data_IF_812027922199
#
_entry.id   IF_812027922199
#
_cell.length_a   1.000
_cell.length_b   1.000
_cell.length_c   1.000
_cell.angle_alpha   90.00
_cell.angle_beta   90.00
_cell.angle_gamma   90.00
#
_symmetry.space_group_name_H-M   'P 1'
#
loop_
_entity.id
_entity.type
_entity.pdbx_description
1 polymer ?
#
# COMPACT_ATOMS: atom_id res chain seq x y z
N UNK A 1 -15.23 13.47 23.44
CA UNK A 1 -13.93 12.68 23.90
C UNK A 1 -12.91 13.01 23.74
N UNK A 2 -12.20 13.79 24.78
CA UNK A 2 -10.84 14.81 24.14
C UNK A 2 -9.94 13.67 24.77
N UNK A 3 -8.94 13.42 23.75
CA UNK A 3 -7.26 12.46 23.96
C UNK A 3 -6.85 13.89 24.60
N UNK A 4 -6.33 13.28 25.74
CA UNK A 4 -4.79 14.17 26.38
C UNK A 4 -3.78 13.75 26.20
N UNK A 5 -2.64 13.91 25.56
CA UNK A 5 -1.25 13.53 25.14
C UNK A 5 -0.43 13.79 26.04
N UNK A 6 0.10 13.28 27.02
CA UNK A 6 1.01 13.76 27.77
C UNK A 6 2.44 14.93 26.98
N UNK A 7 2.52 15.60 26.92
CA UNK A 7 3.64 16.76 26.67
C UNK A 7 5.00 15.99 26.42
N UNK A 8 5.69 15.73 25.40
CA UNK A 8 7.20 14.97 25.62
C UNK A 8 8.36 16.50 25.27
N UNK A 9 9.03 16.85 26.02
CA UNK A 9 10.22 17.91 25.71
C UNK A 9 11.19 17.14 25.20
N UNK A 10 11.62 17.44 24.22
CA UNK A 10 12.53 16.23 22.87
C UNK A 10 12.05 16.85 21.49
N UNK A 11 12.93 16.20 20.51
CA UNK A 11 12.43 16.14 19.11
C UNK A 11 11.35 15.54 18.90
N UNK A 12 10.34 16.37 18.68
CA UNK A 12 8.94 16.06 18.56
C UNK A 12 8.78 15.23 17.33
N UNK A 13 8.80 13.52 17.38
CA UNK A 13 8.18 12.58 16.64
C UNK A 13 6.98 13.33 16.84
N UNK A 14 7.16 13.75 15.59
CA UNK A 14 5.25 14.87 15.10
C UNK A 14 4.55 12.83 14.97
N UNK A 15 3.76 13.09 15.19
CA UNK A 15 2.58 12.37 15.46
C UNK A 15 1.89 12.46 13.95
N UNK A 16 2.45 12.14 12.98
CA UNK A 16 1.93 12.51 11.80
C UNK A 16 1.18 11.41 11.13
N UNK A 17 -0.20 11.66 10.84
CA UNK A 17 -1.17 10.44 10.43
C UNK A 17 0.07 10.44 9.10
N UNK A 18 0.27 9.41 8.51
CA UNK A 18 0.99 8.83 7.03
C UNK A 18 -0.26 9.50 6.28
N UNK A 19 -1.09 8.71 6.43
CA UNK A 19 -2.27 9.13 5.30
C UNK A 19 -3.07 10.10 5.05
N UNK A 20 -2.95 11.32 5.93
CA UNK A 20 -3.04 12.72 5.96
C UNK A 20 -2.05 13.41 4.83
N UNK A 21 -0.53 12.93 5.30
CA UNK A 21 0.55 13.19 4.74
C UNK A 21 0.76 12.85 2.97
N UNK A 22 0.15 11.14 2.98
CA UNK A 22 0.21 11.33 1.76
C UNK A 22 -1.35 11.89 0.55
N UNK A 23 -2.07 12.39 1.17
CA UNK A 23 -3.26 13.23 0.55
C UNK A 23 -2.62 14.14 0.57
N UNK A 24 -1.83 15.20 1.38
CA UNK A 24 -1.04 16.18 0.94
C UNK A 24 -0.33 16.02 -0.24
N UNK A 25 0.53 14.76 -0.30
CA UNK A 25 1.68 14.91 -1.53
C UNK A 25 1.16 14.37 -2.58
N UNK A 26 -0.04 14.11 -2.43
CA UNK A 26 -0.74 14.44 -3.79
C UNK A 26 -1.39 15.17 -4.97
N UNK A 27 -1.80 16.41 -3.45
CA UNK A 27 -1.25 17.40 -4.50
C UNK A 27 0.15 18.13 -4.99
N UNK A 28 0.73 17.70 -4.76
CA UNK A 28 2.44 18.20 -4.92
C UNK A 28 3.39 16.90 -4.86
N UNK A 29 2.30 16.49 -6.40
CA UNK A 29 3.46 14.95 -6.11
C UNK A 29 5.28 15.04 -6.85
N UNK A 30 5.40 16.33 -7.03
CA UNK A 30 6.91 16.69 -7.07
C UNK A 30 7.76 16.50 -5.72
N UNK A 31 7.21 16.54 -4.79
CA UNK A 31 7.78 16.81 -3.41
C UNK A 31 7.78 15.09 -3.33
N UNK A 32 7.34 14.05 -3.88
CA UNK A 32 7.85 13.03 -3.36
C UNK A 32 9.11 12.71 -3.12
N UNK A 33 10.23 13.43 -3.84
CA UNK A 33 11.54 12.75 -3.87
C UNK A 33 12.05 13.65 -2.45
N UNK A 34 11.81 14.51 -2.53
CA UNK A 34 12.33 15.01 -0.88
C UNK A 34 10.92 14.40 0.58
N UNK A 35 10.41 13.65 0.25
CA UNK A 35 9.65 13.40 1.89
C UNK A 35 9.99 12.72 2.27
N UNK A 36 9.94 12.70 3.74
CA UNK A 36 9.91 12.16 4.90
C UNK A 36 9.45 10.88 4.64
N UNK A 37 7.99 10.59 4.53
CA UNK A 37 7.17 9.80 4.46
C UNK A 37 7.81 8.80 3.62
N UNK A 38 8.65 8.62 2.58
CA UNK A 38 9.23 7.21 2.02
C UNK A 38 9.74 6.28 2.54
N UNK A 39 10.12 6.65 4.07
CA UNK A 39 10.79 5.65 4.74
C UNK A 39 9.55 5.27 6.01
N UNK A 40 8.55 5.23 5.17
CA UNK A 40 7.62 4.71 6.05
C UNK A 40 6.79 3.63 4.79
N UNK A 41 7.33 3.61 3.81
CA UNK A 41 7.06 2.83 2.68
C UNK A 41 7.81 1.71 2.05
N UNK A 42 7.09 0.32 1.90
CA UNK A 42 8.27 -0.53 1.68
C UNK A 42 9.26 0.09 0.40
N UNK A 43 10.38 -0.18 0.13
CA UNK A 43 11.16 -0.03 -0.73
C UNK A 43 11.16 -0.61 -2.30
N UNK A 44 10.33 -1.45 -2.76
CA UNK A 44 9.61 -1.40 -3.56
C UNK A 44 8.40 -1.00 -4.42
N UNK A 45 7.47 -0.26 -3.47
CA UNK A 45 6.87 1.07 -3.47
C UNK A 45 7.39 2.33 -4.12
N UNK A 46 8.47 2.96 -3.04
CA UNK A 46 9.43 3.94 -3.01
C UNK A 46 9.86 3.48 -4.57
N UNK A 47 10.60 2.45 -5.25
CA UNK A 47 11.46 2.59 -6.47
C UNK A 47 10.37 2.62 -7.85
N UNK A 48 9.29 2.05 -7.32
CA UNK A 48 7.86 2.09 -8.39
C UNK A 48 7.52 3.65 -8.40
N UNK A 49 7.36 4.47 -7.70
CA UNK A 49 7.22 5.97 -7.65
C UNK A 49 7.91 6.61 -8.28
N UNK A 50 9.43 6.27 -8.12
CA UNK A 50 10.45 7.19 -8.82
C UNK A 50 10.71 7.23 -10.09
N UNK A 51 10.06 5.62 -10.80
CA UNK A 51 9.78 5.84 -12.31
C UNK A 51 8.73 6.06 -13.12
N UNK A 52 7.82 7.05 -12.01
CA UNK A 52 6.27 7.81 -12.24
C UNK A 52 6.13 9.06 -12.87
N UNK A 53 5.42 9.24 -14.25
CA UNK A 53 5.31 10.24 -14.34
C UNK A 53 4.29 11.36 -12.93
N UNK A 54 4.38 12.45 -12.62
CA UNK A 54 3.94 12.86 -12.03
C UNK A 54 2.26 12.87 -11.72
N UNK A 55 1.60 13.10 -12.76
CA UNK A 55 0.07 12.78 -13.10
C UNK A 55 -0.15 11.26 -12.24
N UNK A 56 0.54 10.18 -13.17
CA UNK A 56 0.28 8.92 -12.75
C UNK A 56 1.14 8.56 -11.15
N UNK A 57 1.64 9.26 -10.64
CA UNK A 57 2.34 9.17 -9.02
C UNK A 57 1.40 10.26 -7.96
N UNK A 58 0.72 11.49 -8.46
CA UNK A 58 -0.27 12.01 -7.42
C UNK A 58 -1.65 10.80 -7.81
N UNK A 59 -2.30 10.60 -8.89
CA UNK A 59 -3.48 9.14 -8.97
C UNK A 59 -3.16 8.32 -8.07
N UNK A 60 -2.08 7.77 -8.18
CA UNK A 60 -1.81 6.61 -7.19
C UNK A 60 -1.73 7.20 -5.62
N UNK A 61 -0.97 7.49 -5.43
CA UNK A 61 -0.88 8.87 -3.94
C UNK A 61 -2.55 8.97 -3.53
N UNK A 62 -3.24 9.38 -4.43
CA UNK A 62 -5.08 9.79 -3.99
C UNK A 62 -5.17 8.51 -3.87
N UNK A 63 -5.44 7.40 -4.19
CA UNK A 63 -6.05 5.81 -4.42
C UNK A 63 -5.23 5.64 -2.89
N UNK A 64 -4.11 5.33 -2.55
CA UNK A 64 -3.58 5.21 -1.34
C UNK A 64 -4.18 5.67 -0.46
N UNK A 65 -4.04 7.28 -0.53
CA UNK A 65 -4.90 7.89 0.85
C UNK A 65 -6.84 7.45 0.75
N UNK A 66 -6.89 7.63 -0.57
CA UNK A 66 -8.67 6.85 -0.64
C UNK A 66 -9.17 5.48 0.72
N UNK A 67 -7.74 4.65 0.40
CA UNK A 67 -7.93 3.15 1.22
C UNK A 67 -7.36 3.37 2.36
N UNK A 68 -6.91 3.99 2.65
CA UNK A 68 -6.44 4.53 4.17
C UNK A 68 -7.53 4.97 5.27
N UNK A 69 -8.76 5.14 4.24
CA UNK A 69 -9.86 5.79 5.28
C UNK A 69 -10.61 4.60 5.71
N UNK A 70 -10.45 3.75 5.18
CA UNK A 70 -10.82 2.25 5.57
C UNK A 70 -10.01 1.41 5.88
N UNK A 71 -8.75 1.57 5.53
CA UNK A 71 -7.52 0.48 6.68
C UNK A 71 -6.36 0.98 6.95
N UNK A 72 -5.76 0.41 8.03
CA UNK A 72 -4.58 0.65 8.25
C UNK A 72 -3.48 1.40 7.45
N UNK A 73 -2.64 2.11 7.32
CA UNK A 73 -1.46 2.77 6.67
C UNK A 73 -0.67 1.83 6.06
N UNK A 74 -0.07 1.02 6.95
CA UNK A 74 0.53 -0.18 7.06
C UNK A 74 -0.15 -1.43 6.26
N UNK A 75 -1.17 -1.53 6.25
CA UNK A 75 -2.18 -2.87 5.49
C UNK A 75 -2.14 -1.97 4.09
N UNK A 76 -2.39 -0.72 3.67
CA UNK A 76 -2.59 -0.15 2.60
C UNK A 76 -0.80 0.30 1.62
N UNK A 77 0.09 0.15 2.68
CA UNK A 77 1.52 -0.07 2.23
C UNK A 77 1.74 -1.36 1.56
N UNK A 78 1.47 -2.43 2.21
CA UNK A 78 1.88 -3.57 2.07
C UNK A 78 1.01 -4.10 1.18
N UNK A 79 -0.10 -4.02 0.80
CA UNK A 79 -0.90 -4.26 -0.12
C UNK A 79 -0.20 -3.77 -1.54
N UNK A 80 -0.15 -2.47 -1.63
CA UNK A 80 0.49 -1.94 -2.64
C UNK A 80 2.19 -2.44 -3.05
N UNK A 81 2.50 -3.02 -2.32
CA UNK A 81 3.83 -3.74 -2.35
C UNK A 81 3.30 -4.81 -3.04
N UNK A 82 2.33 -5.73 -2.55
CA UNK A 82 1.98 -7.29 -3.24
C UNK A 82 1.45 -6.80 -4.55
N UNK A 83 0.52 -5.77 -4.57
CA UNK A 83 -0.16 -5.97 -6.37
C UNK A 83 1.29 -5.00 -7.11
N UNK A 84 2.16 -4.62 -6.58
CA UNK A 84 3.26 -3.95 -7.77
C UNK A 84 3.90 -5.50 -7.80
N UNK A 85 4.25 -6.09 -7.04
CA UNK A 85 5.11 -7.41 -6.90
C UNK A 85 4.52 -8.18 -8.23
N UNK A 86 3.15 -8.51 -8.20
CA UNK A 86 2.38 -9.75 -8.51
C UNK A 86 2.12 -9.30 -10.00
N UNK A 87 1.62 -7.95 -10.35
CA UNK A 87 0.77 -7.28 -11.50
C UNK A 87 1.59 -6.09 -12.18
N UNK A 88 2.84 -5.36 -11.66
CA UNK A 88 3.23 -4.29 -12.18
C UNK A 88 1.93 -2.99 -12.68
N UNK A 89 1.10 -3.15 -12.15
CA UNK A 89 -0.07 -2.08 -12.89
C UNK A 89 0.29 -0.75 -13.50
N UNK A 90 -0.21 -0.19 -14.28
CA UNK A 90 0.00 1.12 -14.79
C UNK A 90 -0.33 2.46 -13.64
N UNK A 91 -1.57 2.06 -13.03
CA UNK A 91 -1.11 2.67 -11.76
C UNK A 91 -2.04 2.13 -10.65
N UNK A 92 -2.32 2.78 -9.50
CA UNK A 92 -2.92 1.81 -8.38
C UNK A 92 -4.22 2.22 -8.50
N UNK A 93 -5.11 1.43 -8.22
CA UNK A 93 -6.66 1.81 -7.74
C UNK A 93 -6.88 1.71 -6.36
N UNK A 94 -7.71 2.58 -5.76
CA UNK A 94 -8.08 2.47 -3.98
C UNK A 94 -8.77 1.27 -4.30
N UNK A 95 -9.77 0.43 -5.27
CA UNK A 95 -11.18 -0.24 -5.13
C UNK A 95 -9.89 -1.67 -5.09
N UNK A 96 -8.86 -2.16 -5.76
CA UNK A 96 -8.00 -3.12 -5.51
C UNK A 96 -7.09 -2.99 -3.91
N UNK A 97 -6.55 -1.78 -3.67
CA UNK A 97 -5.85 -1.64 -2.10
C UNK A 97 -6.51 -1.52 -1.38
N UNK A 98 -7.94 -1.35 -0.98
CA UNK A 98 -8.84 -1.55 -0.34
C UNK A 98 -9.08 -3.07 0.01
N UNK A 99 -9.29 -3.86 -1.02
CA UNK A 99 -9.53 -5.20 -0.66
C UNK A 99 -8.48 -5.86 -0.24
N UNK A 100 -7.07 -5.95 -1.01
CA UNK A 100 -6.36 -6.33 -0.50
C UNK A 100 -5.89 -5.99 0.85
N UNK A 101 -6.03 -4.60 1.88
CA UNK A 101 -5.35 -4.37 3.03
C UNK A 101 -6.19 -4.82 3.95
N UNK A 102 -7.82 -4.48 3.01
CA UNK A 102 -9.08 -5.19 4.46
C UNK A 102 -8.31 -6.74 4.75
N UNK A 103 -7.76 -7.63 3.97
CA UNK A 103 -7.40 -9.11 4.19
C UNK A 103 -6.84 -8.44 5.43
N UNK A 104 -5.33 -7.37 5.07
CA UNK A 104 -4.28 -7.55 5.88
C UNK A 104 -4.82 -7.53 7.16
N UNK A 105 -5.89 -6.27 7.48
CA UNK A 105 -5.92 -5.79 8.38
C UNK A 105 -6.41 -6.83 9.72
N UNK A 106 -7.35 -7.50 8.60
CA UNK A 106 -7.90 -8.61 9.19
C UNK A 106 -6.95 -10.44 9.81
N UNK A 107 -5.65 -10.03 9.49
CA UNK A 107 -5.03 -10.91 10.26
C UNK A 107 -4.37 -11.95 9.04
N UNK A 108 -5.52 -12.04 7.65
CA UNK A 108 -5.43 -12.81 6.92
C UNK A 108 -3.92 -12.49 6.12
N UNK A 109 -2.77 -13.38 6.57
CA UNK A 109 -1.74 -13.45 5.48
C UNK A 109 -1.54 -13.79 4.19
N UNK A 110 -1.35 -12.82 3.21
CA UNK A 110 -1.69 -12.81 2.07
C UNK A 110 -0.26 -13.41 1.18
N UNK A 111 0.61 -13.63 1.92
CA UNK A 111 1.65 -14.80 1.93
C UNK A 111 0.91 -16.36 1.77
N UNK A 112 0.16 -16.69 0.30
CA UNK A 112 0.27 -18.33 0.21
C UNK A 112 1.72 -18.69 1.14
N UNK A 113 1.58 -19.12 2.76
CA UNK A 113 2.43 -20.12 2.88
C UNK A 113 2.75 -21.58 2.19
N UNK A 114 1.71 -21.79 1.60
CA UNK A 114 1.40 -22.66 0.48
C UNK A 114 0.87 -21.96 -0.77
N UNK A 115 1.67 -22.74 -1.67
CA UNK A 115 1.34 -22.32 -2.93
C UNK A 115 0.10 -23.10 -2.76
N UNK A 116 -1.36 -22.65 -3.63
CA UNK A 116 -2.43 -23.73 -3.66
C UNK A 116 -2.25 -24.93 -4.20
N UNK A 117 -2.06 -26.03 -3.51
CA UNK A 117 -1.94 -27.16 -4.37
C UNK A 117 -2.48 -27.48 -5.68
N UNK A 118 -2.21 -27.48 -6.97
CA UNK A 118 -2.62 -27.29 -8.06
C UNK A 118 -2.60 -28.73 -8.70
N UNK A 119 -2.19 -29.59 -8.33
CA UNK A 119 -2.38 -31.32 -8.52
C UNK A 119 -3.31 -31.37 -9.19
N UNK A 120 -4.65 -31.38 -8.11
CA UNK A 120 -5.47 -31.59 -7.97
C UNK A 120 -6.27 -30.80 -10.28
N UNK A 121 -5.65 -30.35 -11.24
CA UNK A 121 -5.72 -30.08 -12.02
C UNK A 121 -5.03 -30.64 -13.26
N UNK A 122 -4.09 -30.99 -12.24
CA UNK A 122 -3.27 -32.28 -13.33
C UNK A 122 -3.86 -33.48 -13.47
N UNK A 123 -5.09 -33.66 -13.05
CA UNK A 123 -6.18 -34.81 -13.22
C UNK A 123 -6.96 -34.53 -14.50
N UNK A 124 -7.16 -33.36 -14.38
CA UNK A 124 -8.06 -33.33 -15.51
C UNK A 124 -7.03 -32.95 -16.67
N UNK A 125 -5.69 -32.85 -16.94
CA UNK A 125 -4.91 -32.89 -17.97
C UNK A 125 -4.37 -34.52 -18.40
N UNK A 126 -4.70 -35.39 -17.93
CA UNK A 126 -4.65 -36.65 -17.86
C UNK A 126 -5.98 -37.37 -18.79
N UNK A 127 -7.17 -37.00 -19.10
CA UNK A 127 -7.98 -37.82 -19.37
C UNK A 127 -8.39 -37.46 -20.62
N UNK A 128 -7.38 -36.76 -21.07
CA UNK A 128 -7.30 -36.94 -22.65
C UNK A 128 -6.53 -38.02 -23.37
N UNK A 129 -7.29 -39.43 -23.65
CA UNK A 129 -6.97 -40.08 -24.43
C UNK A 129 -8.24 -40.80 -25.06
#
# INVERSE_FOLDING_TARGET
MIAVHPRAYGRAESVRDPALVVHQLAAKPRAWGESEIRADFPDIVCRWFDERDPDDLAASLKAISAACRDCSFDAVAKAAAALIETRKPERLHAHQLTLHARRLDQGQDTHYAHEPDLSVYDRFLDDHE
#
